data_IF_534162128095
#
_entry.id   IF_534162128095
#
_cell.length_a   1.000
_cell.length_b   1.000
_cell.length_c   1.000
_cell.angle_alpha   90.00
_cell.angle_beta   90.00
_cell.angle_gamma   90.00
#
_symmetry.space_group_name_H-M   'P 1'
#
loop_
_entity.id
_entity.type
_entity.pdbx_description
1 polymer ?
#
# COMPACT_ATOMS: atom_id res chain seq x y z
N UNK A 1 -50.03 25.76 32.31
CA UNK A 1 -49.26 25.92 31.24
C UNK A 1 -48.75 24.86 31.23
N UNK A 2 -48.79 23.75 30.56
CA UNK A 2 -48.81 23.72 28.83
C UNK A 2 -47.44 24.68 28.41
N UNK A 3 -46.91 23.67 27.55
CA UNK A 3 -46.67 22.12 26.89
C UNK A 3 -45.97 22.62 25.47
N UNK A 4 -45.22 21.79 25.43
CA UNK A 4 -44.36 20.35 24.02
C UNK A 4 -44.13 21.84 23.00
N UNK A 5 -43.48 21.05 21.60
CA UNK A 5 -42.74 20.11 20.83
C UNK A 5 -41.89 20.51 20.37
N UNK A 6 -40.81 19.61 19.36
CA UNK A 6 -40.05 19.62 18.93
C UNK A 6 -41.00 19.39 17.48
N UNK A 7 -40.66 19.53 15.59
CA UNK A 7 -40.72 19.19 14.80
C UNK A 7 -39.63 19.87 13.92
N UNK A 8 -38.89 19.07 12.95
CA UNK A 8 -37.83 19.34 11.66
C UNK A 8 -38.49 18.99 10.36
N UNK A 9 -37.93 18.67 9.54
CA UNK A 9 -37.80 18.27 8.16
C UNK A 9 -38.25 19.42 6.71
N UNK A 10 -36.83 19.80 6.34
CA UNK A 10 -36.96 21.05 5.10
C UNK A 10 -37.38 20.00 3.88
N UNK A 11 -38.01 20.45 3.39
CA UNK A 11 -38.34 19.92 1.26
C UNK A 11 -37.32 20.14 0.30
N UNK A 12 -37.53 19.44 -0.72
CA UNK A 12 -37.06 19.86 -2.32
C UNK A 12 -37.63 18.68 -2.91
N UNK A 13 -38.77 18.37 -3.77
CA UNK A 13 -39.52 17.95 -4.78
C UNK A 13 -39.61 18.70 -5.43
N UNK A 14 -39.17 18.46 -7.05
CA UNK A 14 -39.02 19.61 -8.19
C UNK A 14 -39.52 18.61 -9.39
N UNK A 15 -41.01 18.48 -9.16
CA UNK A 15 -41.62 18.31 -10.78
C UNK A 15 -41.92 19.22 -11.77
N UNK A 16 -40.93 19.19 -12.59
CA UNK A 16 -41.29 20.30 -14.00
C UNK A 16 -42.43 19.54 -15.03
N UNK A 17 -43.44 19.79 -14.91
CA UNK A 17 -44.76 19.37 -16.23
C UNK A 17 -44.10 19.77 -17.40
N UNK A 18 -44.40 19.03 -18.48
CA UNK A 18 -44.89 19.43 -19.74
C UNK A 18 -45.86 18.34 -20.57
N UNK A 19 -46.79 18.56 -20.94
CA UNK A 19 -47.50 18.47 -22.17
C UNK A 19 -48.32 19.76 -23.23
N UNK A 20 -48.94 19.80 -24.17
CA UNK A 20 -47.81 18.78 -25.27
C UNK A 20 -48.29 20.29 -26.58
N UNK A 21 -47.62 20.05 -27.39
CA UNK A 21 -47.87 20.86 -29.03
C UNK A 21 -47.51 19.84 -30.59
N UNK A 22 -47.66 20.10 -31.80
CA UNK A 22 -48.22 19.49 -32.95
C UNK A 22 -47.26 18.88 -33.78
N UNK A 23 -48.14 17.89 -34.41
CA UNK A 23 -47.45 16.69 -35.16
C UNK A 23 -46.89 17.26 -36.34
N UNK A 24 -45.74 17.06 -37.27
CA UNK A 24 -45.51 16.45 -38.98
C UNK A 24 -44.04 16.59 -38.81
N UNK A 25 -43.82 16.38 -40.08
CA UNK A 25 -43.73 14.63 -40.46
C UNK A 25 -41.97 13.70 -40.46
N UNK A 26 -42.31 12.77 -41.13
CA UNK A 26 -41.84 11.63 -40.84
C UNK A 26 -40.61 11.95 -42.30
N UNK A 27 -39.55 11.73 -41.22
CA UNK A 27 -38.07 11.28 -42.78
C UNK A 27 -37.81 9.79 -42.67
N UNK A 28 -37.34 9.11 -43.49
CA UNK A 28 -37.42 7.95 -43.87
C UNK A 28 -36.45 7.26 -43.12
N UNK A 29 -36.75 5.77 -42.81
CA UNK A 29 -36.04 5.05 -42.07
C UNK A 29 -34.53 4.44 -42.31
N UNK A 30 -33.00 4.98 -41.67
CA UNK A 30 -32.08 4.24 -41.85
C UNK A 30 -31.88 3.27 -40.78
N UNK A 31 -31.85 2.24 -41.15
CA UNK A 31 -31.71 0.96 -40.31
C UNK A 31 -30.23 0.97 -39.36
N UNK A 32 -30.23 0.98 -38.51
CA UNK A 32 -29.08 1.29 -37.40
C UNK A 32 -28.60 -0.49 -37.36
N UNK A 33 -26.96 -0.45 -37.59
CA UNK A 33 -26.76 -1.99 -37.17
C UNK A 33 -26.62 -2.80 -35.98
N UNK A 34 -27.36 -3.77 -35.65
CA UNK A 34 -27.49 -4.03 -34.62
C UNK A 34 -25.83 -4.21 -33.86
N UNK A 35 -25.84 -3.39 -32.71
CA UNK A 35 -24.85 -3.67 -31.97
C UNK A 35 -24.67 -5.33 -31.45
N UNK A 36 -23.02 -5.56 -31.82
CA UNK A 36 -22.85 -6.89 -31.30
C UNK A 36 -22.69 -6.87 -29.71
N UNK A 37 -23.36 -8.22 -28.78
CA UNK A 37 -23.06 -7.79 -27.22
C UNK A 37 -22.17 -7.35 -26.96
N UNK A 38 -21.99 -6.99 -26.13
CA UNK A 38 -20.45 -6.41 -25.23
C UNK A 38 -19.98 -7.69 -24.04
N UNK A 39 -18.55 -7.16 -24.33
CA UNK A 39 -17.99 -8.69 -23.68
C UNK A 39 -18.33 -8.96 -22.67
N UNK A 40 -18.71 -10.05 -21.88
CA UNK A 40 -18.67 -10.55 -20.46
C UNK A 40 -17.58 -10.23 -19.25
N UNK A 41 -17.38 -9.18 -18.90
CA UNK A 41 -16.10 -8.89 -18.26
C UNK A 41 -16.55 -9.88 -16.89
N UNK A 42 -15.82 -11.19 -17.17
CA UNK A 42 -16.20 -11.97 -15.54
C UNK A 42 -15.50 -11.30 -14.49
N UNK A 43 -15.88 -10.89 -13.19
CA UNK A 43 -15.09 -10.31 -12.02
C UNK A 43 -13.60 -11.48 -11.99
N UNK A 44 -12.33 -10.75 -11.74
CA UNK A 44 -11.64 -11.13 -10.95
C UNK A 44 -11.92 -11.43 -9.60
N UNK A 45 -11.41 -12.81 -9.12
CA UNK A 45 -11.50 -12.49 -7.46
C UNK A 45 -10.81 -11.60 -7.12
N UNK A 46 -11.04 -11.37 -5.59
CA UNK A 46 -10.57 -10.11 -4.85
C UNK A 46 -9.35 -10.91 -4.20
N UNK A 47 -8.29 -10.55 -4.70
CA UNK A 47 -6.99 -11.06 -3.65
C UNK A 47 -7.15 -10.61 -2.06
N UNK A 48 -7.01 -11.93 -1.72
CA UNK A 48 -6.98 -12.14 0.10
C UNK A 48 -6.06 -10.38 0.42
N UNK A 49 -6.42 -9.83 1.09
CA UNK A 49 -6.09 -8.42 2.08
C UNK A 49 -4.98 -8.79 2.75
N UNK A 50 -5.01 -9.92 3.23
CA UNK A 50 -4.22 -10.66 4.22
C UNK A 50 -3.24 -11.56 4.00
N UNK A 51 -3.20 -11.61 2.63
CA UNK A 51 -1.82 -11.91 2.21
C UNK A 51 -0.69 -11.02 1.85
N UNK A 52 1.21 -11.57 2.20
CA UNK A 52 1.74 -10.71 2.07
C UNK A 52 1.87 -10.57 0.37
N UNK A 53 1.63 -9.18 0.09
CA UNK A 53 1.87 -8.53 -1.42
C UNK A 53 2.70 -7.45 -1.92
N UNK A 54 3.64 -7.79 -2.30
CA UNK A 54 4.89 -7.09 -2.37
C UNK A 54 4.19 -5.94 -3.84
N UNK A 55 3.62 -6.36 -4.58
CA UNK A 55 2.91 -5.36 -5.66
C UNK A 55 2.18 -4.67 -5.17
N UNK A 56 1.76 -4.21 -4.03
CA UNK A 56 0.72 -3.89 -3.33
C UNK A 56 0.63 -1.93 -4.05
N UNK A 57 -0.38 -1.48 -4.21
CA UNK A 57 -0.23 0.14 -4.96
C UNK A 57 0.55 0.98 -3.73
N UNK A 58 0.15 0.69 -2.39
CA UNK A 58 0.94 1.42 -1.59
C UNK A 58 2.35 1.17 -1.14
N UNK A 59 2.63 0.19 -1.76
CA UNK A 59 3.96 0.03 -1.56
C UNK A 59 4.73 1.63 -2.62
N UNK A 60 4.42 1.41 -3.92
CA UNK A 60 4.55 2.46 -5.17
C UNK A 60 4.78 4.22 -4.59
N UNK A 61 2.95 4.07 -3.52
CA UNK A 61 3.21 5.77 -3.28
C UNK A 61 3.30 5.92 -1.97
N UNK A 62 4.08 5.46 -1.21
CA UNK A 62 4.78 5.01 -0.07
C UNK A 62 6.10 5.66 -0.72
N UNK A 63 6.65 4.46 -1.24
CA UNK A 63 8.64 5.13 -2.12
C UNK A 63 8.29 6.21 -2.37
N UNK A 64 7.32 6.82 -3.27
CA UNK A 64 7.40 7.72 -4.16
C UNK A 64 7.13 9.06 -3.31
N UNK A 65 7.03 8.99 -1.93
CA UNK A 65 6.32 9.51 -0.92
C UNK A 65 8.07 10.08 -0.46
N UNK A 66 9.13 8.91 -0.36
CA UNK A 66 10.41 9.16 0.76
C UNK A 66 11.09 10.46 -0.03
N UNK A 67 11.98 10.75 0.79
CA UNK A 67 13.11 12.21 0.55
C UNK A 67 13.90 11.00 -0.17
N UNK A 68 14.64 11.60 -1.14
CA UNK A 68 16.07 11.16 -1.76
C UNK A 68 17.11 10.52 -1.10
N UNK A 69 17.70 9.51 -1.73
CA UNK A 69 18.52 8.73 -1.11
C UNK A 69 19.70 9.80 -0.79
N UNK A 70 20.02 9.86 0.88
CA UNK A 70 20.99 10.88 1.01
C UNK A 70 22.57 10.78 0.79
N UNK A 71 22.85 9.20 0.15
CA UNK A 71 23.85 9.25 -0.91
C UNK A 71 24.22 9.99 -2.23
N UNK A 72 23.26 8.82 -2.94
CA UNK A 72 23.21 9.07 -4.08
C UNK A 72 22.19 10.37 -4.83
N UNK A 73 21.81 10.90 -3.72
CA UNK A 73 20.45 11.69 -3.72
C UNK A 73 19.16 11.76 -5.01
N UNK A 74 19.44 10.33 -5.71
CA UNK A 74 18.45 9.67 -6.38
C UNK A 74 17.01 9.26 -5.54
N UNK A 75 15.93 9.05 -6.25
CA UNK A 75 14.87 8.65 -5.93
C UNK A 75 15.27 7.34 -5.68
N UNK A 76 14.08 6.18 -5.08
CA UNK A 76 14.03 4.78 -4.54
C UNK A 76 13.54 3.81 -5.75
N UNK A 77 13.76 2.74 -5.96
CA UNK A 77 12.99 1.82 -7.06
C UNK A 77 12.02 1.59 -6.13
N UNK A 78 10.62 1.87 -6.94
CA UNK A 78 9.92 1.58 -6.08
C UNK A 78 9.10 -0.30 -6.05
N UNK A 79 9.97 -0.81 -6.92
CA UNK A 79 10.22 -2.48 -7.09
C UNK A 79 10.61 -3.10 -5.47
N UNK A 80 9.96 -3.43 -4.56
CA UNK A 80 10.88 -4.63 -3.45
C UNK A 80 11.71 -5.36 -3.96
N UNK A 81 13.23 -4.89 -3.27
CA UNK A 81 14.21 -6.17 -3.72
C UNK A 81 13.86 -7.48 -1.85
N UNK A 82 12.96 -7.01 -1.12
CA UNK A 82 12.25 -7.98 -0.59
C UNK A 82 11.32 -7.10 0.92
N UNK A 83 10.39 -8.32 1.09
CA UNK A 83 9.42 -7.43 1.88
C UNK A 83 8.60 -8.27 2.60
N UNK A 84 7.55 -8.22 3.29
CA UNK A 84 6.82 -8.95 4.03
C UNK A 84 4.98 -8.08 4.30
N UNK A 85 5.23 -6.91 3.21
CA UNK A 85 4.10 -6.30 3.03
C UNK A 85 2.61 -6.81 3.02
N UNK A 86 1.89 -6.55 4.30
CA UNK A 86 0.70 -7.05 4.45
C UNK A 86 -0.64 -6.31 5.09
N UNK A 87 -1.50 -5.96 4.85
CA UNK A 87 -2.21 -4.76 4.55
C UNK A 87 -3.31 -4.57 6.37
N UNK A 88 -3.20 -6.27 6.35
CA UNK A 88 -4.11 -6.83 7.94
C UNK A 88 -2.65 -7.11 8.97
N UNK A 89 -1.20 -6.99 9.05
CA UNK A 89 -0.57 -6.78 9.69
C UNK A 89 -0.04 -5.16 10.62
N UNK A 90 -0.34 -5.84 11.97
CA UNK A 90 0.03 -4.25 12.50
C UNK A 90 1.18 -3.22 12.19
N UNK A 91 2.28 -4.30 11.81
CA UNK A 91 3.40 -3.71 11.22
C UNK A 91 4.27 -5.19 10.58
N UNK A 92 4.49 -4.13 8.66
CA UNK A 92 5.02 -5.18 7.65
C UNK A 92 5.89 -4.08 7.31
N UNK A 93 6.78 -4.63 6.34
CA UNK A 93 7.91 -3.68 5.75
C UNK A 93 7.99 -4.33 4.37
N UNK A 94 8.67 -3.19 3.30
CA UNK A 94 9.34 -3.60 1.97
C UNK A 94 11.35 -3.33 2.55
N UNK A 95 12.03 -3.73 1.64
CA UNK A 95 13.10 -2.89 1.27
C UNK A 95 13.13 -2.10 -0.26
N UNK A 96 13.60 -1.29 -0.09
CA UNK A 96 13.81 -0.13 -1.41
C UNK A 96 15.43 -0.23 -1.62
N UNK A 97 15.85 -0.50 -3.12
CA UNK A 97 17.00 0.35 -2.96
C UNK A 97 17.12 1.80 -4.17
N UNK A 98 18.23 2.21 -3.71
CA UNK A 98 18.07 3.59 -4.60
C UNK A 98 18.71 3.47 -5.91
N UNK A 99 17.72 3.91 -7.13
CA UNK A 99 17.37 4.10 -8.32
C UNK A 99 18.89 4.47 -9.11
N UNK A 100 20.00 3.62 -8.79
CA UNK A 100 21.54 3.96 -9.04
C UNK A 100 21.53 2.88 -10.28
N UNK A 101 22.78 3.05 -10.84
CA UNK A 101 23.63 2.04 -11.20
C UNK A 101 25.09 1.65 -10.37
N UNK A 102 25.25 2.08 -9.00
CA UNK A 102 25.96 1.45 -8.37
C UNK A 102 25.83 0.28 -8.26
N UNK A 103 27.38 -0.36 -7.66
CA UNK A 103 27.42 -1.67 -7.60
C UNK A 103 26.79 -2.38 -6.08
N UNK A 104 27.00 -1.29 -5.11
CA UNK A 104 26.21 -1.47 -4.00
C UNK A 104 25.51 -0.35 -3.66
N UNK A 105 23.99 -0.16 -4.17
CA UNK A 105 23.08 0.88 -3.97
C UNK A 105 22.87 1.01 -2.75
N UNK A 106 22.32 2.27 -2.07
CA UNK A 106 21.63 2.20 -0.67
C UNK A 106 20.29 1.78 -0.59
N UNK A 107 20.29 0.69 0.61
CA UNK A 107 18.68 -0.22 0.75
C UNK A 107 17.97 0.70 2.12
N UNK A 108 17.23 0.36 1.89
CA UNK A 108 16.03 1.48 3.22
C UNK A 108 14.83 0.20 3.22
N UNK A 109 14.58 0.42 4.47
CA UNK A 109 13.06 -0.35 4.68
C UNK A 109 11.88 0.65 5.19
N UNK A 110 11.03 0.39 4.33
CA UNK A 110 9.69 0.92 4.44
C UNK A 110 8.73 0.64 5.27
N UNK A 111 8.14 1.01 6.07
CA UNK A 111 7.29 0.62 7.07
C UNK A 111 5.69 0.88 7.26
N UNK A 112 5.09 -0.24 7.57
CA UNK A 112 3.58 0.30 7.65
C UNK A 112 2.60 -0.49 8.63
N UNK A 113 1.96 0.46 8.65
CA UNK A 113 0.98 0.23 10.03
C UNK A 113 -0.37 -0.25 9.39
N UNK A 114 -0.96 -1.93 9.34
CA UNK A 114 -2.06 -2.12 8.98
C UNK A 114 -2.19 -1.55 7.51
N UNK A 115 -1.28 -1.44 6.74
CA UNK A 115 -1.14 -1.64 5.21
C UNK A 115 -0.71 0.08 4.91
N UNK A 116 -0.98 0.91 5.77
CA UNK A 116 -0.04 2.23 5.89
C UNK A 116 0.86 2.46 6.27
N UNK A 117 1.52 3.62 5.21
CA UNK A 117 2.97 3.92 5.50
C UNK A 117 3.07 4.69 6.30
N UNK A 118 4.30 4.18 7.26
CA UNK A 118 4.59 5.42 8.53
C UNK A 118 5.68 6.29 8.09
N UNK A 119 5.54 7.60 8.04
CA UNK A 119 6.50 8.40 7.63
C UNK A 119 7.19 8.93 8.60
N UNK A 120 6.76 8.22 10.09
CA UNK A 120 7.82 9.11 11.24
C UNK A 120 7.96 8.29 12.23
N UNK A 121 8.77 8.47 13.33
CA UNK A 121 9.01 7.32 14.58
C UNK A 121 8.75 6.18 13.69
N UNK A 122 9.99 5.96 12.98
CA UNK A 122 10.76 4.55 12.30
C UNK A 122 12.39 4.99 13.03
N UNK A 123 12.71 4.29 13.07
CA UNK A 123 14.23 4.55 13.16
C UNK A 123 15.07 3.97 12.06
N UNK A 124 16.16 4.48 12.00
CA UNK A 124 17.35 4.52 10.86
C UNK A 124 17.10 3.07 10.55
N UNK A 125 16.95 2.48 8.98
CA UNK A 125 16.54 1.70 8.43
C UNK A 125 17.53 0.92 7.02
N UNK A 126 18.82 2.04 7.23
CA UNK A 126 19.60 1.51 5.83
C UNK A 126 20.15 0.27 6.17
N UNK A 127 20.45 -0.38 5.34
CA UNK A 127 21.44 -0.98 4.66
C UNK A 127 20.55 -2.55 4.75
N UNK A 128 19.82 -3.10 5.39
CA UNK A 128 19.15 -4.28 4.72
C UNK A 128 19.33 -4.44 3.84
N UNK A 129 18.89 -5.57 3.55
CA UNK A 129 19.05 -6.35 1.81
C UNK A 129 17.99 -7.76 2.27
N UNK A 130 17.54 -8.15 3.23
CA UNK A 130 16.38 -9.48 3.55
C UNK A 130 15.54 -8.92 4.73
N UNK A 131 14.13 -9.71 4.69
CA UNK A 131 13.58 -9.73 6.18
C UNK A 131 13.62 -11.53 6.92
N UNK A 132 13.81 -11.58 7.67
CA UNK A 132 13.89 -12.91 8.43
C UNK A 132 12.42 -12.92 8.68
N UNK A 133 11.33 -13.81 7.82
CA UNK A 133 10.18 -14.11 7.81
C UNK A 133 9.79 -15.30 9.13
N UNK A 134 10.96 -16.04 9.59
CA UNK A 134 10.70 -17.10 10.53
C UNK A 134 10.48 -16.15 11.67
N UNK A 135 11.23 -14.77 12.04
CA UNK A 135 11.47 -13.88 13.03
C UNK A 135 10.57 -13.09 13.27
N UNK A 136 9.59 -13.09 11.98
CA UNK A 136 8.52 -11.53 11.95
C UNK A 136 7.25 -12.19 12.81
N UNK A 137 6.42 -11.51 12.93
CA UNK A 137 5.19 -11.77 13.24
C UNK A 137 4.08 -10.64 13.27
N UNK A 138 2.83 -10.56 12.71
CA UNK A 138 2.57 -9.69 12.73
C UNK A 138 2.20 -7.91 13.99
N UNK A 139 3.14 -7.91 14.32
CA UNK A 139 3.44 -6.85 14.70
C UNK A 139 5.18 -6.35 15.15
N UNK A 140 5.76 -7.53 14.92
CA UNK A 140 6.77 -7.61 14.59
C UNK A 140 7.77 -7.42 13.31
N UNK A 141 9.01 -7.24 12.93
CA UNK A 141 9.73 -7.14 11.63
C UNK A 141 11.11 -7.39 11.83
N UNK A 142 11.81 -8.58 11.51
CA UNK A 142 12.69 -8.77 11.45
C UNK A 142 13.69 -8.57 10.39
N UNK A 143 14.66 -7.06 10.42
CA UNK A 143 15.14 -7.10 9.10
C UNK A 143 16.93 -7.68 9.63
N UNK A 144 16.86 -8.27 8.06
CA UNK A 144 18.49 -8.86 8.26
C UNK A 144 19.21 -8.67 6.91
N UNK A 145 20.71 -7.90 7.51
CA UNK A 145 21.93 -7.56 6.51
C UNK A 145 22.29 -9.02 6.21
N UNK A 146 22.56 -9.60 4.55
CA UNK A 146 23.78 -10.87 4.31
C UNK A 146 24.34 -10.27 3.73
N UNK A 147 25.18 -10.30 4.37
CA UNK A 147 26.78 -9.80 3.71
C UNK A 147 27.18 -10.88 2.50
N UNK A 148 26.43 -11.72 1.63
CA UNK A 148 27.23 -12.97 0.77
C UNK A 148 28.19 -13.50 1.64
N UNK A 149 28.68 -13.45 2.26
CA UNK A 149 29.83 -14.32 3.38
C UNK A 149 28.81 -15.67 3.96
N UNK A 150 29.33 -16.63 4.25
CA UNK A 150 28.38 -17.53 4.83
C UNK A 150 28.65 -17.79 6.40
N UNK A 151 27.05 -17.56 7.10
CA UNK A 151 27.44 -17.34 7.99
C UNK A 151 27.38 -16.43 8.95
N UNK A 152 27.20 -15.16 8.28
CA UNK A 152 27.78 -13.76 8.50
C UNK A 152 26.22 -12.94 8.27
N UNK A 153 25.40 -12.87 8.78
CA UNK A 153 24.15 -12.37 8.78
C UNK A 153 24.20 -11.47 9.69
N UNK A 154 23.32 -10.22 10.16
CA UNK A 154 23.05 -9.90 10.96
C UNK A 154 21.42 -9.32 11.11
N UNK A 155 21.01 -9.65 12.39
CA UNK A 155 19.36 -9.63 12.17
C UNK A 155 18.73 -8.30 12.92
N UNK A 156 18.03 -7.04 13.16
CA UNK A 156 17.37 -6.75 14.27
C UNK A 156 15.74 -6.26 14.16
N UNK A 157 15.04 -6.56 15.09
CA UNK A 157 13.86 -6.52 15.26
C UNK A 157 13.73 -5.50 15.04
N UNK A 158 12.18 -5.07 14.75
CA UNK A 158 11.57 -4.25 14.74
C UNK A 158 10.12 -4.14 15.34
N UNK A 159 9.65 -3.51 16.04
CA UNK A 159 7.53 -3.75 16.27
C UNK A 159 7.28 -2.72 16.98
N UNK A 160 5.95 -2.32 16.71
CA UNK A 160 5.08 -1.67 16.75
C UNK A 160 5.01 -1.33 18.19
N UNK A 161 4.98 -0.44 18.80
CA UNK A 161 4.60 -0.15 20.41
C UNK A 161 2.90 0.82 20.89
N UNK A 162 2.19 0.80 19.64
CA UNK A 162 1.02 1.68 19.55
C UNK A 162 1.04 2.83 18.84
N UNK A 163 2.24 3.34 19.09
CA UNK A 163 2.64 4.70 18.57
C UNK A 163 3.40 5.53 17.68
N UNK A 164 4.56 3.90 17.90
CA UNK A 164 5.54 4.02 16.61
C UNK A 164 6.11 2.83 16.52
N UNK A 165 7.54 2.88 15.55
CA UNK A 165 7.93 1.78 15.51
C UNK A 165 9.14 2.08 16.21
N UNK A 166 9.53 0.77 17.10
CA UNK A 166 10.91 0.37 18.19
C UNK A 166 11.73 -0.46 17.49
N UNK A 167 13.06 -0.46 18.26
CA UNK A 167 14.30 -1.52 18.22
C UNK A 167 13.91 -2.35 19.45
N UNK A 168 13.58 -3.93 19.03
CA UNK A 168 13.67 -4.89 20.12
C UNK A 168 14.58 -6.15 20.70
N UNK A 169 15.50 -6.29 19.64
CA UNK A 169 16.41 -6.73 19.70
C UNK A 169 17.41 -6.69 18.19
N UNK A 170 18.85 -7.33 18.67
CA UNK A 170 19.83 -7.17 17.44
C UNK A 170 20.48 -8.49 17.78
N UNK A 171 20.67 -9.38 16.93
CA UNK A 171 21.04 -10.96 17.06
C UNK A 171 22.24 -10.65 15.81
N UNK A 172 23.54 -10.21 16.01
CA UNK A 172 25.10 -10.60 15.19
C UNK A 172 25.15 -12.60 15.10
N UNK A 173 24.43 -12.76 13.91
CA UNK A 173 25.17 -13.61 13.64
C UNK A 173 26.71 -14.22 13.62
N UNK A 174 27.26 -14.19 14.53
CA UNK A 174 28.49 -15.01 14.79
C UNK A 174 28.02 -16.73 15.12
N UNK A 175 27.91 -17.25 13.40
CA UNK A 175 27.72 -18.96 13.98
C UNK A 175 28.46 -19.29 14.93
N UNK A 176 28.11 -19.69 15.72
CA UNK A 176 29.24 -20.84 16.55
C UNK A 176 29.39 -21.95 15.97
N UNK A 177 30.55 -22.08 15.19
CA UNK A 177 30.63 -23.75 15.70
C UNK A 177 31.82 -24.30 16.19
#
# INVERSE_FOLDING_TARGET
>A
MLGMAVAGCGASDSTVSKTPGPLSPTPPATSTPTAAPAPVVTPVPEADPCQVNLAAPEITRAVASLPPDPRSKQGWNPEPLAGNYNECALLSAVIVKANTNAENPNTRAVMFHRGKFIPTGVPDTYGFNAIDTAQSTGDTVALRYDSNIPGLSSVVKFRWNGNGVELVGNTSGAAGN
#
